data_IF_337808273131
#
_entry.id   IF_337808273131
#
_cell.length_a   1.000
_cell.length_b   1.000
_cell.length_c   1.000
_cell.angle_alpha   90.00
_cell.angle_beta   90.00
_cell.angle_gamma   90.00
#
_symmetry.space_group_name_H-M   'P 1'
#
loop_
_entity.id
_entity.type
_entity.pdbx_description
1 polymer ?
#
# COMPACT_ATOMS: atom_id res chain seq x y z
N UNK A 1 1.96 18.34 12.21
CA UNK A 1 2.56 16.61 12.37
C UNK A 1 1.98 15.59 13.45
N UNK A 2 1.22 16.12 14.01
CA UNK A 2 0.55 15.38 14.90
C UNK A 2 -0.71 14.54 13.75
N UNK A 3 -1.10 14.72 12.92
CA UNK A 3 -1.99 14.08 11.77
C UNK A 3 -1.09 13.00 11.22
N UNK A 4 0.00 13.50 10.57
CA UNK A 4 0.84 12.28 9.89
C UNK A 4 1.17 11.16 11.14
N UNK A 5 1.65 11.68 11.72
CA UNK A 5 1.99 10.37 12.72
C UNK A 5 0.70 9.56 13.30
N UNK A 6 -0.42 10.10 13.70
CA UNK A 6 -1.30 9.59 13.97
C UNK A 6 -1.75 8.36 12.64
N UNK A 7 -2.05 9.10 11.41
CA UNK A 7 -2.16 7.71 10.39
C UNK A 7 -1.27 6.87 9.84
N UNK A 8 -0.04 6.90 10.11
CA UNK A 8 1.32 6.43 10.48
C UNK A 8 0.84 4.78 11.23
N UNK A 9 0.50 5.20 12.58
CA UNK A 9 0.13 4.29 13.66
C UNK A 9 -0.74 3.56 13.47
N UNK A 10 -1.90 4.23 12.66
CA UNK A 10 -3.58 2.94 12.25
C UNK A 10 -2.58 2.44 11.17
N UNK A 11 -2.11 2.94 10.71
CA UNK A 11 -1.42 1.89 9.32
C UNK A 11 -0.54 0.52 9.90
N UNK A 12 0.04 1.09 10.79
CA UNK A 12 1.19 0.06 12.03
C UNK A 12 0.39 -1.17 12.42
N UNK A 13 -0.51 -0.30 13.14
CA UNK A 13 -1.77 -1.22 14.15
C UNK A 13 -2.24 -2.15 13.15
N UNK A 14 -3.18 -1.93 11.86
CA UNK A 14 -3.58 -2.80 10.68
C UNK A 14 -2.68 -3.48 10.48
N UNK A 15 -1.45 -3.68 10.18
CA UNK A 15 -0.51 -4.37 9.76
C UNK A 15 0.00 -5.32 10.79
N UNK A 16 0.33 -4.94 12.67
CA UNK A 16 0.14 -5.55 13.08
C UNK A 16 -1.30 -6.56 13.38
N UNK A 17 -2.39 -5.95 13.41
CA UNK A 17 -2.92 -6.87 13.80
C UNK A 17 -3.56 -7.65 13.00
N UNK A 18 -3.22 -7.72 11.65
CA UNK A 18 -3.02 -8.78 10.61
C UNK A 18 -2.15 -9.52 10.84
N UNK A 19 -0.86 -9.47 11.16
CA UNK A 19 0.22 -10.36 11.37
C UNK A 19 -0.30 -11.31 12.46
N UNK A 20 -0.79 -10.24 13.68
CA UNK A 20 -1.48 -11.32 14.72
C UNK A 20 -2.79 -12.26 14.73
N UNK A 21 -3.50 -12.01 13.28
CA UNK A 21 -4.11 -12.73 13.15
C UNK A 21 -5.54 -12.03 14.44
N UNK A 22 -4.98 -10.80 15.01
CA UNK A 22 -5.94 -10.11 15.53
C UNK A 22 -7.34 -8.92 14.63
N UNK A 23 -8.53 -9.43 15.04
CA UNK A 23 -9.82 -9.64 14.54
C UNK A 23 -10.27 -8.04 14.47
N UNK A 24 -9.81 -7.20 15.04
CA UNK A 24 -9.99 -5.80 15.37
C UNK A 24 -8.85 -4.79 15.39
N UNK A 25 -8.58 -3.61 14.80
CA UNK A 25 -7.82 -2.62 15.22
C UNK A 25 -8.49 -1.83 15.24
N UNK A 26 -7.79 -0.49 15.87
CA UNK A 26 -7.91 0.65 16.12
C UNK A 26 -8.34 1.65 14.65
N UNK A 27 -8.67 0.75 13.85
CA UNK A 27 -9.41 1.30 12.69
C UNK A 27 -11.02 1.22 12.65
N UNK A 28 -11.37 0.18 13.44
CA UNK A 28 -12.72 -0.41 13.57
C UNK A 28 -12.95 0.62 14.55
N UNK A 29 -12.35 1.66 15.65
CA UNK A 29 -12.21 2.17 17.02
C UNK A 29 -12.94 3.65 16.53
N UNK A 30 -13.52 4.35 17.11
CA UNK A 30 -14.37 5.36 16.89
C UNK A 30 -13.48 6.97 17.02
N UNK A 31 -12.78 7.70 16.48
CA UNK A 31 -12.14 8.79 16.46
C UNK A 31 -12.19 9.35 15.11
N UNK A 32 -12.12 10.50 14.95
CA UNK A 32 -12.62 11.91 14.43
C UNK A 32 -11.20 12.59 13.21
N UNK A 33 -10.14 11.97 13.61
CA UNK A 33 -8.74 13.11 12.87
C UNK A 33 -9.17 12.52 11.61
N UNK A 34 -8.85 13.90 10.87
CA UNK A 34 -8.93 14.32 9.38
C UNK A 34 -7.63 13.71 8.57
N UNK A 35 -7.76 13.54 7.71
CA UNK A 35 -6.25 13.07 6.90
C UNK A 35 -5.11 14.02 6.44
N UNK A 36 -4.33 14.18 6.59
CA UNK A 36 -2.67 14.72 6.43
C UNK A 36 -2.74 15.58 5.42
N UNK A 37 -2.30 16.79 5.15
CA UNK A 37 -1.90 17.71 4.07
C UNK A 37 -1.34 17.17 3.08
N UNK A 38 -1.54 17.52 2.11
CA UNK A 38 -0.55 16.86 0.89
C UNK A 38 0.41 18.32 0.62
N UNK A 39 1.65 18.37 1.20
CA UNK A 39 2.75 19.03 1.42
C UNK A 39 3.87 18.23 1.63
N UNK A 40 5.33 19.02 0.91
CA UNK A 40 6.31 18.40 0.90
C UNK A 40 7.11 18.55 2.93
N UNK A 41 7.99 17.67 2.65
CA UNK A 41 8.49 17.82 4.26
C UNK A 41 9.40 19.14 4.44
N UNK A 42 9.80 20.06 3.49
CA UNK A 42 10.58 20.94 2.81
C UNK A 42 9.78 21.90 3.46
N UNK A 43 8.29 22.15 3.09
CA UNK A 43 6.96 22.71 3.35
C UNK A 43 6.56 22.94 4.59
N UNK A 44 7.55 22.14 6.05
CA UNK A 44 7.45 22.29 7.70
C UNK A 44 7.85 22.44 8.28
N UNK A 45 8.44 23.61 8.79
CA UNK A 45 9.62 24.15 9.92
C UNK A 45 8.49 24.35 11.12
N UNK A 46 9.45 24.12 12.24
CA UNK A 46 8.92 24.17 13.65
C UNK A 46 8.69 25.74 14.25
N UNK A 47 9.24 26.75 13.47
CA UNK A 47 8.65 27.96 13.77
C UNK A 47 7.57 28.61 12.71
N UNK A 48 6.61 27.81 12.07
CA UNK A 48 5.48 28.36 11.34
C UNK A 48 4.85 28.90 12.05
N UNK A 49 3.74 29.81 12.06
CA UNK A 49 2.80 30.37 12.70
C UNK A 49 1.59 30.08 11.60
N UNK A 50 1.46 29.36 10.22
CA UNK A 50 0.19 29.29 9.67
C UNK A 50 0.58 28.57 9.28
N UNK A 51 -0.40 27.46 9.00
CA UNK A 51 -0.37 26.34 8.73
C UNK A 51 0.01 25.96 6.82
N UNK A 52 0.84 24.83 6.45
CA UNK A 52 1.14 25.26 4.94
C UNK A 52 0.03 24.76 4.11
N UNK A 53 -0.04 25.68 2.89
CA UNK A 53 -1.17 25.23 2.37
C UNK A 53 -1.44 23.93 1.28
N UNK A 54 -1.96 23.03 1.59
CA UNK A 54 -2.34 21.87 0.38
C UNK A 54 -2.26 22.03 -1.04
N UNK A 55 -1.02 21.44 -1.57
CA UNK A 55 -0.51 21.57 -2.87
C UNK A 55 -1.15 20.76 -4.09
N UNK A 56 -1.49 21.26 -5.27
CA UNK A 56 -2.13 20.23 -6.38
C UNK A 56 -1.21 19.10 -6.75
N UNK A 57 -0.81 17.72 -6.98
CA UNK A 57 -0.03 17.36 -7.79
C UNK A 57 0.50 16.21 -6.57
N UNK A 58 1.51 15.48 -7.24
CA UNK A 58 2.60 14.46 -6.33
C UNK A 58 3.81 15.16 -5.67
N UNK A 59 3.37 15.06 -4.27
CA UNK A 59 4.30 15.52 -2.98
C UNK A 59 4.84 14.30 -2.52
N UNK A 60 6.09 14.58 -1.11
CA UNK A 60 6.44 13.44 -0.50
C UNK A 60 5.44 12.85 0.30
N UNK A 61 4.04 13.62 0.73
CA UNK A 61 3.09 12.53 1.12
C UNK A 61 2.17 11.40 0.30
N UNK A 62 2.14 11.93 -0.83
CA UNK A 62 1.31 11.07 -1.65
C UNK A 62 1.45 9.76 -1.52
N UNK A 63 2.26 9.33 -1.64
CA UNK A 63 2.81 7.81 -1.59
C UNK A 63 1.47 7.63 0.42
N UNK A 64 1.85 8.00 1.04
CA UNK A 64 1.33 7.95 2.56
C UNK A 64 -0.44 8.28 1.98
N UNK A 65 -1.07 9.20 1.55
CA UNK A 65 -1.90 9.56 1.25
C UNK A 65 -3.14 8.54 0.48
N UNK A 66 -2.53 7.99 -0.53
CA UNK A 66 -3.32 6.98 -1.22
C UNK A 66 -3.64 5.71 -0.22
N UNK A 67 -2.36 5.60 0.60
CA UNK A 67 -2.95 4.20 1.77
C UNK A 67 -4.01 4.49 2.82
N UNK A 68 -3.69 5.63 3.09
CA UNK A 68 -4.53 6.60 4.54
C UNK A 68 -6.07 6.73 3.59
N UNK A 69 -6.29 7.38 2.55
CA UNK A 69 -7.35 7.29 1.50
C UNK A 69 -8.54 6.11 0.99
N UNK A 70 -7.32 4.64 1.06
CA UNK A 70 -8.10 3.42 1.18
C UNK A 70 -7.90 2.85 2.19
N UNK A 71 -7.85 3.03 3.17
CA UNK A 71 -8.19 2.90 4.66
C UNK A 71 -9.28 3.63 5.01
N UNK A 72 -9.18 4.96 4.79
CA UNK A 72 -10.53 5.62 5.36
C UNK A 72 -11.73 4.98 4.79
N UNK A 73 -11.65 5.10 3.01
CA UNK A 73 -12.58 4.03 2.55
C UNK A 73 -13.36 2.55 2.93
N UNK A 74 -12.61 2.31 3.68
CA UNK A 74 -12.40 0.75 4.53
C UNK A 74 -13.72 0.74 5.89
N UNK A 75 -12.72 2.09 6.49
CA UNK A 75 -13.68 2.41 7.47
C UNK A 75 -14.83 3.02 7.33
N UNK A 76 -15.43 3.65 6.02
CA UNK A 76 -16.31 4.05 6.27
C UNK A 76 -17.39 3.50 5.80
N UNK A 77 -16.92 2.18 5.41
CA UNK A 77 -17.62 1.19 4.73
C UNK A 77 -18.09 0.05 5.91
N UNK A 78 -17.05 -0.12 6.83
CA UNK A 78 -17.54 -0.81 7.93
C UNK A 78 -18.73 -0.17 9.02
N UNK A 79 -18.21 1.31 8.93
CA UNK A 79 -19.36 1.87 9.80
C UNK A 79 -20.90 2.21 9.61
N UNK A 80 -20.60 2.20 8.30
CA UNK A 80 -22.15 2.17 7.24
C UNK A 80 -22.74 0.37 7.80
N UNK A 81 -22.11 -0.58 7.43
CA UNK A 81 -22.22 -2.25 7.41
C UNK A 81 -22.61 -1.85 9.04
N UNK A 82 -22.15 -1.57 10.51
CA UNK A 82 -22.37 -1.50 11.52
C UNK A 82 -23.80 -1.04 11.90
N UNK A 83 -23.69 0.48 11.94
CA UNK A 83 -25.41 1.20 11.36
C UNK A 83 -26.53 0.58 11.33
N UNK A 84 -26.18 -0.20 9.70
CA UNK A 84 -27.82 -0.87 9.64
C UNK A 84 -27.49 -2.32 9.91
N UNK A 85 -26.86 -2.57 10.85
CA UNK A 85 -27.20 -4.21 11.49
C UNK A 85 -27.28 -4.36 12.76
N UNK A 86 -27.88 -4.35 13.52
CA UNK A 86 -28.58 -4.38 15.05
C UNK A 86 -27.59 -5.70 15.92
N UNK A 87 -26.81 -6.73 14.94
CA UNK A 87 -26.06 -7.78 15.17
C UNK A 87 -24.87 -7.77 15.70
N UNK A 88 -24.28 -7.52 16.83
CA UNK A 88 -23.00 -7.20 17.76
C UNK A 88 -21.62 -7.89 16.92
N UNK A 89 -22.34 -9.40 15.91
CA UNK A 89 -21.19 -10.01 15.86
C UNK A 89 -20.57 -9.96 14.72
N UNK A 90 -20.16 -9.05 13.53
CA UNK A 90 -19.29 -8.97 12.93
C UNK A 90 -18.23 -8.84 13.29
N UNK A 91 -16.86 -9.79 13.19
CA UNK A 91 -15.76 -9.69 13.56
C UNK A 91 -14.64 -9.40 12.25
N UNK A 92 -14.92 -9.00 11.47
CA UNK A 92 -14.91 -8.71 10.15
C UNK A 92 -14.93 -7.36 9.57
N UNK A 93 -13.56 -6.61 8.93
CA UNK A 93 -13.93 -5.63 8.72
C UNK A 93 -14.70 -5.70 6.92
N UNK A 94 -15.54 -4.54 6.87
CA UNK A 94 -16.60 -4.96 5.58
C UNK A 94 -16.21 -4.80 4.61
N UNK A 95 -16.05 -5.46 3.78
CA UNK A 95 -15.78 -5.30 2.08
C UNK A 95 -16.15 -3.97 1.74
N UNK A 96 -15.48 -3.66 0.67
CA UNK A 96 -16.02 -2.24 -0.27
C UNK A 96 -16.72 -2.85 -1.52
N UNK A 97 -18.08 -2.11 -1.69
CA UNK A 97 -19.29 -2.12 -2.56
C UNK A 97 -18.22 -1.41 -4.04
N UNK A 98 -18.92 -2.29 -5.33
CA UNK A 98 -18.35 -1.85 -6.55
C UNK A 98 -18.27 -0.02 -6.67
N UNK A 99 -19.45 0.67 -6.21
CA UNK A 99 -19.71 1.83 -6.03
C UNK A 99 -18.50 2.42 -5.63
N UNK A 100 -18.51 2.13 -4.54
CA UNK A 100 -17.44 2.67 -3.49
C UNK A 100 -15.95 2.51 -3.82
N UNK A 101 -15.61 1.41 -4.70
CA UNK A 101 -14.32 1.13 -5.38
C UNK A 101 -14.34 1.97 -6.62
N UNK A 102 -15.35 2.43 -7.25
CA UNK A 102 -15.44 3.33 -8.44
C UNK A 102 -15.19 4.53 -7.77
N UNK A 103 -15.74 4.89 -6.92
CA UNK A 103 -15.10 6.26 -6.40
C UNK A 103 -13.97 6.57 -5.43
N UNK A 104 -13.45 5.69 -5.04
CA UNK A 104 -11.97 5.43 -5.00
C UNK A 104 -10.94 5.70 -5.94
N UNK A 105 -11.01 4.88 -6.81
CA UNK A 105 -10.68 5.22 -7.83
C UNK A 105 -10.51 6.35 -9.17
N UNK A 106 -11.78 6.85 -8.90
CA UNK A 106 -11.68 8.17 -9.56
C UNK A 106 -11.16 8.98 -8.52
N UNK A 107 -11.26 9.51 -7.19
CA UNK A 107 -10.51 9.93 -6.17
C UNK A 107 -8.66 9.66 -6.14
N UNK A 108 -8.52 8.50 -6.80
CA UNK A 108 -7.19 8.18 -7.21
C UNK A 108 -6.66 8.85 -8.25
N UNK A 109 -7.72 8.76 -9.65
CA UNK A 109 -7.42 9.56 -10.89
C UNK A 109 -7.18 10.97 -10.72
N UNK A 110 -7.81 11.69 -9.76
CA UNK A 110 -7.98 13.21 -9.27
C UNK A 110 -6.67 13.28 -8.83
N UNK A 111 -5.93 12.66 -7.72
CA UNK A 111 -5.36 13.60 -6.68
C UNK A 111 -3.57 13.18 -7.16
N UNK A 112 -4.32 11.76 -7.78
CA UNK A 112 -2.52 11.40 -7.99
C UNK A 112 -2.04 10.63 -9.47
N UNK A 113 -2.89 9.58 -10.25
CA UNK A 113 -2.69 8.94 -10.96
C UNK A 113 -2.47 9.85 -12.36
N UNK A 114 -2.79 11.39 -12.58
CA UNK A 114 -2.86 12.20 -13.24
C UNK A 114 -1.38 12.87 -13.47
N UNK A 115 -0.77 12.99 -12.47
CA UNK A 115 0.36 13.88 -12.07
C UNK A 115 1.48 12.84 -12.00
N UNK A 116 1.19 11.71 -12.11
CA UNK A 116 2.82 10.35 -11.64
C UNK A 116 2.93 10.57 -13.03
N UNK A 117 4.18 10.86 -12.77
CA UNK A 117 5.75 10.78 -14.11
C UNK A 117 6.11 9.30 -13.90
N UNK A 118 6.21 8.73 -15.68
CA UNK A 118 6.78 7.29 -15.36
C UNK A 118 8.41 7.06 -15.14
N UNK A 119 8.60 8.29 -15.36
CA UNK A 119 10.26 8.38 -15.23
C UNK A 119 10.94 8.54 -14.01
N UNK A 120 9.97 9.07 -13.27
CA UNK A 120 10.72 9.25 -11.75
C UNK A 120 10.24 8.14 -11.03
N UNK A 121 10.90 7.23 -10.69
CA UNK A 121 11.05 5.85 -10.06
C UNK A 121 9.87 5.98 -8.67
N UNK A 122 9.54 6.68 -7.77
CA UNK A 122 8.96 6.75 -7.00
C UNK A 122 7.24 7.15 -7.38
N UNK A 123 7.25 8.08 -8.24
CA UNK A 123 5.73 8.08 -9.06
C UNK A 123 5.43 7.18 -10.00
N UNK A 124 6.62 6.25 -10.49
CA UNK A 124 6.31 5.16 -11.23
C UNK A 124 5.70 3.84 -9.79
N UNK A 125 6.50 3.66 -8.81
CA UNK A 125 6.21 2.90 -7.81
C UNK A 125 4.36 3.21 -7.38
N UNK A 126 4.11 4.88 -7.40
CA UNK A 126 2.88 5.21 -6.62
C UNK A 126 1.63 4.59 -7.41
N UNK A 127 1.97 4.81 -8.76
CA UNK A 127 1.40 4.85 -9.61
C UNK A 127 1.03 2.96 -10.24
N UNK A 128 1.87 2.54 -9.81
CA UNK A 128 2.16 0.67 -9.47
C UNK A 128 0.72 0.35 -8.59
N UNK A 129 1.45 0.51 -7.28
CA UNK A 129 0.88 0.67 -5.97
C UNK A 129 -0.72 0.79 -6.10
N UNK A 130 -1.21 2.01 -6.37
CA UNK A 130 -2.53 2.56 -6.38
C UNK A 130 -3.68 1.56 -7.20
N UNK A 131 -2.65 1.02 -8.76
CA UNK A 131 -2.95 0.06 -9.69
C UNK A 131 -3.43 -1.10 -9.43
N UNK A 132 -2.82 -1.84 -8.43
CA UNK A 132 -2.43 -3.17 -7.82
C UNK A 132 -3.39 -3.03 -6.58
N UNK A 133 -3.40 -1.82 -5.57
CA UNK A 133 -4.87 -1.79 -4.77
C UNK A 133 -5.79 -2.13 -5.48
N UNK A 134 -6.58 -1.31 -6.20
CA UNK A 134 -7.53 -1.20 -7.27
C UNK A 134 -7.83 -2.72 -7.68
N UNK A 135 -7.19 -3.43 -8.21
CA UNK A 135 -7.00 -5.15 -8.63
C UNK A 135 -7.58 -5.51 -7.54
N UNK A 136 -6.81 -5.72 -6.58
CA UNK A 136 -7.25 -6.51 -5.48
C UNK A 136 -8.46 -6.14 -4.62
N UNK A 137 -9.14 -5.20 -5.04
CA UNK A 137 -10.15 -4.87 -4.15
C UNK A 137 -11.41 -4.74 -4.83
N UNK A 138 -11.49 -4.96 -6.23
CA UNK A 138 -12.23 -5.60 -7.20
C UNK A 138 -11.93 -7.31 -7.31
N UNK A 139 -11.10 -7.38 -6.75
CA UNK A 139 -10.84 -9.30 -6.73
C UNK A 139 -11.58 -9.72 -5.64
N UNK A 140 -10.97 -9.49 -4.91
CA UNK A 140 -12.07 -9.16 -3.46
C UNK A 140 -13.36 -9.15 -3.36
N UNK A 141 -14.15 -8.04 -3.88
CA UNK A 141 -15.05 -8.21 -4.39
C UNK A 141 -16.03 -9.44 -5.32
N UNK A 142 -15.20 -9.35 -6.11
CA UNK A 142 -15.88 -10.60 -6.96
C UNK A 142 -15.51 -11.88 -6.26
N UNK A 143 -14.84 -12.34 -5.59
CA UNK A 143 -14.40 -13.61 -4.75
C UNK A 143 -15.80 -13.46 -3.71
N UNK A 144 -16.02 -12.79 -2.82
CA UNK A 144 -17.01 -12.14 -1.99
C UNK A 144 -17.85 -13.05 -3.00
N UNK A 145 -18.84 -12.50 -3.54
CA UNK A 145 -20.18 -12.43 -4.57
C UNK A 145 -20.03 -13.76 -4.80
N UNK A 146 -19.09 -14.48 -5.67
CA UNK A 146 -18.95 -16.14 -5.95
C UNK A 146 -19.29 -16.92 -4.67
N UNK A 147 -19.09 -16.55 -3.62
CA UNK A 147 -18.37 -17.17 -2.37
C UNK A 147 -20.36 -17.14 -1.91
N UNK A 148 -20.50 -15.82 -1.88
CA UNK A 148 -22.07 -15.82 -0.69
C UNK A 148 -22.74 -16.40 -2.25
N UNK A 149 -22.68 -16.38 -3.50
CA UNK A 149 -23.80 -17.10 -4.31
C UNK A 149 -23.28 -18.31 -4.04
N UNK A 150 -22.38 -19.17 -3.99
CA UNK A 150 -22.01 -20.49 -3.89
C UNK A 150 -22.48 -21.34 -2.09
N UNK A 151 -22.51 -20.17 -1.30
CA UNK A 151 -22.70 -20.71 -0.07
C UNK A 151 -24.23 -20.43 0.47
N UNK A 152 -25.07 -19.81 0.02
CA UNK A 152 -26.69 -20.58 0.08
C UNK A 152 -26.49 -21.87 0.50
N UNK A 153 -25.70 -22.97 0.67
CA UNK A 153 -25.53 -24.43 1.25
C UNK A 153 -24.29 -24.46 1.58
N UNK A 154 -23.46 -24.22 2.62
CA UNK A 154 -22.26 -24.12 3.22
C UNK A 154 -21.83 -23.22 3.74
N UNK A 155 -22.15 -22.88 5.56
CA UNK A 155 -21.67 -22.47 6.53
C UNK A 155 -20.32 -22.62 6.98
N UNK A 156 -19.22 -21.83 6.90
CA UNK A 156 -17.44 -22.05 7.43
C UNK A 156 -16.85 -22.46 6.33
N UNK A 157 -16.26 -21.58 5.92
CA UNK A 157 -14.53 -21.32 4.77
C UNK A 157 -14.49 -19.89 4.14
N UNK A 158 -13.27 -19.58 5.81
CA UNK A 158 -12.65 -18.59 4.82
C UNK A 158 -12.31 -17.33 4.49
N UNK A 159 -13.39 -16.33 5.04
CA UNK A 159 -13.14 -14.99 4.67
C UNK A 159 -11.85 -14.66 4.64
N UNK A 160 -11.14 -14.15 3.20
CA UNK A 160 -9.79 -13.53 3.39
C UNK A 160 -9.88 -12.30 3.64
N UNK A 161 -9.66 -11.20 5.16
CA UNK A 161 -9.48 -10.27 5.13
C UNK A 161 -9.28 -9.56 3.69
N UNK A 162 -10.15 -8.25 4.02
CA UNK A 162 -10.22 -7.61 2.88
C UNK A 162 -8.07 -6.80 2.95
N UNK A 163 -8.02 -6.48 4.41
CA UNK A 163 -6.90 -6.28 5.10
C UNK A 163 -5.65 -7.02 4.37
N UNK A 164 -5.83 -8.40 4.82
CA UNK A 164 -5.01 -9.50 3.95
C UNK A 164 -4.75 -10.00 2.71
N UNK A 165 -5.44 -9.56 1.95
CA UNK A 165 -5.47 -9.35 0.75
C UNK A 165 -4.97 -8.11 0.29
N UNK A 166 -5.24 -6.31 0.34
CA UNK A 166 -4.40 -5.34 0.28
C UNK A 166 -2.95 -5.56 1.10
N UNK A 167 -2.31 -6.14 1.76
CA UNK A 167 -1.43 -6.47 2.80
C UNK A 167 -0.69 -7.74 2.07
N UNK A 168 -1.06 -8.36 1.35
CA UNK A 168 -0.09 -9.42 0.36
C UNK A 168 0.80 -8.28 -0.88
N UNK A 169 -0.06 -7.12 -1.14
CA UNK A 169 0.93 -6.27 -1.50
C UNK A 169 1.59 -5.35 -0.52
N UNK A 170 2.78 -6.09 0.24
CA UNK A 170 3.57 -5.72 1.15
C UNK A 170 3.61 -4.31 1.36
N UNK A 171 2.72 -3.63 2.02
CA UNK A 171 2.91 -1.96 1.85
C UNK A 171 4.08 -1.50 2.33
N UNK A 172 4.54 -1.88 3.40
CA UNK A 172 5.52 -1.48 4.02
C UNK A 172 6.78 -2.19 4.09
N UNK A 173 6.78 -3.09 2.91
CA UNK A 173 8.01 -3.05 2.53
C UNK A 173 8.74 -2.06 1.71
N UNK A 174 9.92 -1.72 2.01
CA UNK A 174 10.50 -0.55 1.37
C UNK A 174 11.05 -0.61 -0.03
N UNK A 175 10.25 -0.77 -0.63
CA UNK A 175 9.95 -1.03 -1.92
C UNK A 175 10.94 0.31 -2.48
N UNK A 176 10.66 1.69 -2.26
CA UNK A 176 11.42 2.64 -2.32
C UNK A 176 12.66 2.35 -1.89
N UNK A 177 13.29 1.76 -1.47
CA UNK A 177 14.82 1.60 -0.62
C UNK A 177 15.18 0.31 -1.55
N UNK A 178 14.20 -0.61 -1.96
CA UNK A 178 14.71 -1.55 -2.91
C UNK A 178 14.68 -1.41 -4.32
N UNK A 179 14.20 -0.95 -4.94
CA UNK A 179 13.72 -0.55 -6.17
C UNK A 179 15.09 0.53 -6.37
N UNK A 180 15.30 2.02 -5.75
CA UNK A 180 16.42 2.70 -5.47
C UNK A 180 17.84 1.97 -5.28
N UNK A 181 18.00 1.47 -4.27
CA UNK A 181 19.36 0.36 -4.49
C UNK A 181 19.87 -0.24 -5.63
N UNK A 182 18.76 -1.32 -6.10
CA UNK A 182 18.49 -2.34 -7.30
C UNK A 182 18.44 -1.33 -8.56
N UNK A 183 18.07 0.12 -8.92
CA UNK A 183 18.33 0.62 -9.86
C UNK A 183 19.61 1.46 -9.37
N UNK A 184 19.93 2.29 -8.46
CA UNK A 184 21.50 2.29 -8.52
C UNK A 184 22.38 1.41 -8.59
N UNK A 185 22.67 0.05 -8.21
CA UNK A 185 23.32 -1.07 -8.28
C UNK A 185 23.33 -1.14 -10.10
N UNK A 186 22.13 -1.00 -10.67
CA UNK A 186 21.80 -1.28 -12.16
C UNK A 186 22.79 0.09 -13.10
N UNK A 187 23.12 1.22 -12.38
CA UNK A 187 23.48 2.41 -13.31
C UNK A 187 24.50 3.19 -13.03
N UNK A 188 25.05 2.96 -11.86
CA UNK A 188 25.85 3.44 -11.05
C UNK A 188 27.27 2.52 -10.87
N UNK A 189 28.52 3.17 -10.71
CA UNK A 189 29.32 2.14 -10.80
C UNK A 189 29.47 1.94 -8.50
N UNK A 190 29.60 1.11 -8.02
CA UNK A 190 29.57 0.88 -6.64
C UNK A 190 31.41 0.38 -6.44
N UNK A 191 31.91 1.20 -5.34
CA UNK A 191 33.34 0.55 -4.82
C UNK A 191 32.78 -0.25 -3.74
N UNK A 192 33.44 -0.50 -2.58
CA UNK A 192 33.58 -1.33 -1.52
C UNK A 192 32.02 -1.39 -1.07
N UNK A 193 30.90 -0.70 -1.26
CA UNK A 193 30.02 -0.96 -0.85
C UNK A 193 28.95 -1.67 -1.67
N UNK A 194 29.63 -2.44 -2.49
CA UNK A 194 28.63 -3.03 -3.63
C UNK A 194 28.63 -4.33 -3.15
N UNK A 195 28.98 -4.92 -2.16
CA UNK A 195 29.15 -6.71 -1.85
C UNK A 195 28.17 -6.46 -0.93
N UNK A 196 28.41 -5.50 0.06
CA UNK A 196 27.20 -5.68 1.26
C UNK A 196 26.05 -5.31 0.98
N UNK A 197 25.84 -4.14 -0.27
CA UNK A 197 24.45 -3.90 -0.81
C UNK A 197 23.76 -5.32 -1.29
N UNK A 198 24.52 -5.77 -2.13
CA UNK A 198 23.92 -7.21 -2.50
C UNK A 198 23.81 -8.04 -1.94
N UNK A 199 24.46 -8.60 -0.28
CA UNK A 199 24.15 -9.05 0.69
C UNK A 199 22.99 -8.74 0.98
N UNK A 200 22.36 -7.73 1.72
CA UNK A 200 21.18 -7.43 1.74
C UNK A 200 20.01 -7.46 0.78
N UNK A 201 20.59 -7.07 -0.52
CA UNK A 201 19.23 -7.36 -1.31
C UNK A 201 19.07 -9.14 -1.41
N UNK A 202 20.17 -9.52 -1.18
CA UNK A 202 20.04 -11.24 -1.41
C UNK A 202 19.14 -12.39 0.22
N UNK A 203 19.42 -11.48 1.23
CA UNK A 203 18.79 -11.45 2.59
C UNK A 203 17.46 -11.56 2.26
N UNK A 204 17.23 -10.44 1.36
CA UNK A 204 15.82 -9.74 1.48
C UNK A 204 14.95 -10.70 0.77
N UNK A 205 15.59 -11.41 -0.59
CA UNK A 205 14.96 -12.21 -1.36
C UNK A 205 14.62 -13.96 -0.60
N UNK A 206 15.73 -14.20 0.19
CA UNK A 206 15.53 -15.24 0.92
C UNK A 206 14.34 -15.15 1.89
N UNK A 207 14.41 -13.81 2.77
CA UNK A 207 13.20 -13.70 3.94
C UNK A 207 11.77 -13.51 3.14
N UNK A 208 11.61 -12.82 2.49
CA UNK A 208 10.50 -12.72 1.25
C UNK A 208 10.53 -13.70 -0.23
N UNK A 209 10.33 -14.95 -0.58
CA UNK A 209 10.73 -15.72 -1.18
C UNK A 209 9.61 -15.57 -2.36
N UNK A 210 8.33 -15.09 -2.40
CA UNK A 210 7.52 -14.52 -2.79
C UNK A 210 7.68 -13.30 -3.73
N UNK A 211 8.98 -12.60 -3.70
CA UNK A 211 9.68 -11.99 -4.04
C UNK A 211 10.28 -11.97 -5.52
N UNK A 212 11.04 -13.01 -5.90
CA UNK A 212 11.43 -14.16 -6.86
C UNK A 212 9.85 -14.63 -7.96
N UNK A 213 8.74 -14.26 -7.28
CA UNK A 213 7.55 -14.94 -7.96
C UNK A 213 7.19 -14.63 -9.39
N UNK A 214 6.87 -14.76 -10.29
CA UNK A 214 6.35 -14.09 -11.69
C UNK A 214 5.19 -13.77 -11.98
N UNK A 215 4.21 -13.98 -10.69
CA UNK A 215 2.92 -13.67 -10.52
C UNK A 215 2.29 -12.33 -10.19
N UNK A 216 3.00 -11.46 -10.34
CA UNK A 216 2.45 -9.77 -10.13
C UNK A 216 3.58 -9.10 -11.26
N UNK A 217 2.95 -7.67 -11.52
CA UNK A 217 3.60 -6.92 -12.18
C UNK A 217 5.11 -5.95 -11.55
N UNK A 218 4.65 -5.99 -10.35
CA UNK A 218 5.44 -5.14 -9.34
C UNK A 218 7.20 -6.08 -9.30
N UNK A 219 6.73 -7.55 -8.86
CA UNK A 219 7.67 -8.49 -8.44
C UNK A 219 8.32 -9.09 -9.69
N UNK A 220 7.89 -8.53 -11.18
CA UNK A 220 8.04 -8.97 -12.20
C UNK A 220 9.39 -7.70 -12.31
N UNK A 221 8.56 -6.62 -12.59
CA UNK A 221 9.46 -5.25 -12.45
C UNK A 221 11.29 -5.58 -11.54
N UNK A 222 10.37 -5.67 -9.76
CA UNK A 222 11.69 -5.82 -9.48
C UNK A 222 12.28 -6.48 -9.92
N UNK A 223 12.28 -7.99 -10.22
CA UNK A 223 13.22 -9.05 -10.48
C UNK A 223 13.68 -8.99 -11.69
N UNK A 224 13.19 -7.74 -12.90
CA UNK A 224 13.92 -7.57 -13.85
C UNK A 224 14.84 -6.58 -13.83
N UNK A 225 14.70 -5.62 -12.67
CA UNK A 225 15.62 -4.69 -12.26
C UNK A 225 16.52 -5.18 -11.49
N UNK A 226 16.27 -6.33 -10.48
CA UNK A 226 17.64 -7.18 -9.83
C UNK A 226 18.56 -7.94 -11.28
N UNK A 227 18.05 -8.39 -12.19
CA UNK A 227 18.76 -9.12 -12.76
C UNK A 227 19.31 -7.92 -13.85
N UNK A 228 18.67 -6.86 -14.28
CA UNK A 228 19.84 -5.82 -14.90
C UNK A 228 21.00 -5.26 -13.85
N UNK A 229 20.84 -4.96 -12.86
CA UNK A 229 21.35 -5.32 -11.75
C UNK A 229 22.87 -5.95 -11.81
N UNK A 230 22.27 -7.40 -11.62
CA UNK A 230 23.69 -8.34 -11.62
C UNK A 230 23.65 -8.28 -13.19
N UNK A 231 23.38 -7.93 -14.10
CA UNK A 231 24.17 -8.22 -15.47
C UNK A 231 24.90 -6.87 -15.11
N UNK A 232 24.62 -6.27 -15.18
CA UNK A 232 25.84 -4.29 -14.55
C UNK A 232 27.38 -5.21 -14.26
N UNK A 233 26.85 -5.72 -12.66
CA UNK A 233 28.02 -6.19 -12.15
C UNK A 233 28.68 -7.35 -12.95
N UNK A 234 28.03 -8.39 -13.84
CA UNK A 234 28.85 -9.37 -14.41
C UNK A 234 29.30 -8.81 -15.86
N UNK A 235 28.71 -7.85 -16.25
CA UNK A 235 29.77 -7.01 -17.39
C UNK A 235 30.91 -7.15 -16.90
N UNK A 236 32.25 -7.31 -18.25
CA UNK A 236 33.80 -7.20 -17.74
C UNK A 236 33.83 -5.73 -17.72
N UNK A 237 34.54 -5.07 -17.03
CA UNK A 237 34.91 -4.19 -16.43
C UNK A 237 36.54 -3.60 -17.42
#
# INVERSE_FOLDING_TARGET
MRRRVWWYLVNLDLRVSELAGARKSIVSQAWDTQLPLNVNDDDIDPAMTVPPKSRTGITDMSFCLFKYETVRALRSADLTSMSNSLSKNKSQMTLLSASQITQLKGLFEANFLRFCDPVIPLHLLLNVMIRSTLYTLYKLETTAQVFNHANAKASSGRQVSCIEALSHHNGQFPWGALVGLLWSMATIQWGQDEEKAWKHVLELFERYPELGGENQGLLRFVGTLALKAWDARSAPR
#
